data_IF_864995503285
#
_entry.id   IF_864995503285
#
_cell.length_a   1.000
_cell.length_b   1.000
_cell.length_c   1.000
_cell.angle_alpha   90.00
_cell.angle_beta   90.00
_cell.angle_gamma   90.00
#
_symmetry.space_group_name_H-M   'P 1'
#
loop_
_entity.id
_entity.type
_entity.pdbx_description
1 polymer ?
#
# COMPACT_ATOMS: atom_id res chain seq x y z
N UNK A 1 -5.07 16.37 33.03
CA UNK A 1 -4.09 15.19 32.91
C UNK A 1 -3.05 15.41 31.57
N UNK A 2 -2.33 14.75 31.69
CA UNK A 2 -1.47 14.63 30.47
C UNK A 2 -1.70 14.22 28.99
N UNK A 3 -1.51 15.18 28.19
CA UNK A 3 -2.29 14.65 26.75
C UNK A 3 -1.36 13.11 26.41
N UNK A 4 -1.75 12.02 25.19
CA UNK A 4 -1.05 11.32 24.79
C UNK A 4 0.25 11.32 24.52
N UNK A 5 0.72 10.36 24.31
CA UNK A 5 2.24 10.34 24.45
C UNK A 5 2.63 10.51 23.10
N UNK A 6 3.51 11.67 22.03
CA UNK A 6 3.87 11.62 21.24
C UNK A 6 4.25 10.98 20.40
N UNK A 7 4.35 10.30 19.18
CA UNK A 7 5.02 9.35 18.28
C UNK A 7 5.93 9.68 16.80
N UNK A 8 6.41 9.32 16.38
CA UNK A 8 7.19 9.33 15.54
C UNK A 8 7.63 8.59 14.46
N UNK A 9 7.50 8.30 13.63
CA UNK A 9 7.86 7.06 12.44
C UNK A 9 9.08 6.54 12.82
N UNK A 10 9.13 5.08 12.75
CA UNK A 10 10.69 4.57 12.70
C UNK A 10 11.73 4.60 11.19
N UNK A 11 10.89 5.10 10.44
CA UNK A 11 11.51 5.14 9.17
C UNK A 11 10.81 6.55 8.40
N UNK A 12 11.83 6.87 7.34
CA UNK A 12 10.95 8.16 6.70
C UNK A 12 11.12 9.33 7.21
N UNK A 13 10.78 9.34 8.98
CA UNK A 13 10.79 10.45 9.58
C UNK A 13 10.37 11.83 9.21
N UNK A 14 11.87 12.26 8.56
CA UNK A 14 11.59 13.73 8.05
C UNK A 14 12.51 14.02 6.44
N UNK A 15 11.44 12.69 5.38
CA UNK A 15 11.75 12.88 4.34
C UNK A 15 11.22 14.51 3.55
N UNK A 16 9.70 14.66 4.13
CA UNK A 16 8.83 15.94 3.80
C UNK A 16 9.97 16.98 4.10
N UNK A 17 10.11 17.28 5.64
CA UNK A 17 11.08 18.38 6.19
C UNK A 17 12.06 18.41 5.26
N UNK A 18 12.99 17.72 4.70
CA UNK A 18 14.23 17.67 4.55
C UNK A 18 13.93 18.25 2.79
N UNK A 19 12.51 18.34 2.25
CA UNK A 19 12.49 18.67 0.99
C UNK A 19 11.85 19.74 0.49
N UNK A 20 12.15 20.46 -0.40
CA UNK A 20 11.29 22.05 -1.03
C UNK A 20 9.70 21.95 0.04
N UNK A 21 9.30 23.51 0.41
CA UNK A 21 8.27 23.20 0.78
C UNK A 21 6.86 23.03 -0.34
N UNK A 22 7.19 23.43 -1.48
CA UNK A 22 6.65 22.78 -2.69
C UNK A 22 6.17 21.63 -2.83
N UNK A 23 7.05 20.87 -2.58
CA UNK A 23 6.51 19.07 -2.73
C UNK A 23 5.68 18.84 -1.63
N UNK A 24 5.55 19.18 -0.41
CA UNK A 24 4.12 18.39 0.19
C UNK A 24 3.14 19.72 0.61
N UNK A 25 3.86 21.30 0.41
CA UNK A 25 2.48 22.17 0.64
C UNK A 25 1.10 22.18 -0.57
N UNK A 26 0.57 21.32 -0.96
CA UNK A 26 -0.52 21.07 -2.08
C UNK A 26 -1.60 22.27 -1.82
N UNK A 27 -1.57 22.90 -0.76
CA UNK A 27 -2.94 23.77 -0.43
C UNK A 27 -1.85 25.09 -1.59
N UNK A 28 -0.85 25.53 -1.39
CA UNK A 28 -0.13 26.74 -2.38
C UNK A 28 0.09 26.03 -3.97
N UNK A 29 -0.03 24.77 -4.25
CA UNK A 29 0.48 24.02 -5.40
C UNK A 29 -1.05 24.36 -6.54
N UNK A 30 -0.67 24.84 -7.82
CA UNK A 30 -1.45 25.58 -9.04
C UNK A 30 -1.80 24.39 -10.07
N UNK A 31 -2.75 24.13 -10.08
CA UNK A 31 -3.39 23.00 -10.83
C UNK A 31 -3.09 23.41 -12.27
N UNK A 32 -2.36 22.56 -13.18
CA UNK A 32 -2.78 23.36 -14.57
C UNK A 32 -3.64 22.09 -15.51
N UNK A 33 -4.93 22.64 -15.39
CA UNK A 33 -6.43 22.01 -16.09
C UNK A 33 -6.41 21.70 -17.42
N UNK A 34 -6.75 20.33 -18.02
CA UNK A 34 -5.94 20.33 -19.64
C UNK A 34 -7.70 20.00 -19.73
N UNK A 35 -8.17 20.06 -21.14
CA UNK A 35 -9.74 19.91 -21.87
C UNK A 35 -10.05 18.71 -21.36
N UNK A 36 -11.69 18.79 -20.78
CA UNK A 36 -12.19 17.31 -20.92
C UNK A 36 -12.55 16.73 -22.40
N UNK A 37 -12.74 17.63 -23.30
CA UNK A 37 -13.56 17.19 -24.68
C UNK A 37 -12.47 16.58 -25.17
N UNK A 38 -11.21 15.85 -25.08
CA UNK A 38 -9.81 15.92 -25.40
C UNK A 38 -10.58 14.15 -25.24
N UNK A 39 -11.44 13.61 -24.42
CA UNK A 39 -11.63 12.08 -23.52
C UNK A 39 -13.27 11.74 -23.81
N UNK A 40 -13.23 11.01 -24.85
CA UNK A 40 -14.30 10.24 -24.69
C UNK A 40 -14.96 9.01 -24.11
N UNK A 41 -15.79 8.85 -22.64
CA UNK A 41 -16.09 8.48 -22.04
C UNK A 41 -16.96 7.03 -22.79
N UNK A 42 -16.48 5.53 -23.26
CA UNK A 42 -16.85 4.43 -23.20
C UNK A 42 -17.86 3.94 -21.99
N UNK A 43 -17.43 3.46 -21.08
CA UNK A 43 -18.02 2.53 -19.79
C UNK A 43 -18.04 2.88 -18.79
N UNK A 44 -18.91 2.92 -17.90
CA UNK A 44 -18.54 3.23 -16.67
C UNK A 44 -17.58 1.79 -15.95
N UNK A 45 -17.04 1.91 -15.22
CA UNK A 45 -15.99 1.06 -14.75
C UNK A 45 -15.83 0.55 -13.02
N UNK A 46 -16.79 1.87 -12.57
CA UNK A 46 -17.01 1.71 -10.92
C UNK A 46 -17.40 3.03 -10.31
N UNK A 47 -17.77 2.90 -8.81
CA UNK A 47 -18.75 4.61 -8.06
C UNK A 47 -17.73 4.46 -6.82
N UNK A 48 -17.10 5.48 -6.51
CA UNK A 48 -16.56 5.38 -4.49
C UNK A 48 -17.38 6.50 -4.09
N UNK A 49 -17.11 6.31 -3.42
CA UNK A 49 -17.83 7.53 -2.37
C UNK A 49 -17.35 9.08 -2.62
N UNK A 50 -16.11 9.32 -3.41
CA UNK A 50 -15.55 10.51 -3.67
C UNK A 50 -15.46 10.52 -5.70
N UNK A 51 -15.86 9.74 -5.97
CA UNK A 51 -15.69 9.80 -7.84
C UNK A 51 -16.50 8.56 -8.23
N UNK A 52 -16.57 8.86 -9.54
CA UNK A 52 -17.29 7.98 -10.96
C UNK A 52 -15.94 7.76 -11.60
N UNK A 53 -15.44 6.38 -12.06
CA UNK A 53 -14.61 5.99 -12.72
C UNK A 53 -15.30 5.71 -14.05
N UNK A 54 -14.57 5.49 -15.11
CA UNK A 54 -14.85 5.45 -16.23
C UNK A 54 -13.54 4.88 -17.31
N UNK A 55 -13.88 3.70 -18.33
CA UNK A 55 -13.02 3.73 -19.49
C UNK A 55 -13.22 4.84 -20.21
N UNK A 56 -12.34 5.64 -21.20
CA UNK A 56 -12.50 6.24 -22.09
C UNK A 56 -11.46 6.20 -23.03
N UNK A 57 -11.47 6.95 -24.35
CA UNK A 57 -10.44 7.02 -25.34
C UNK A 57 -10.06 8.34 -25.06
N UNK A 58 -8.86 8.71 -25.51
CA UNK A 58 -8.26 10.06 -25.45
C UNK A 58 -8.16 9.82 -26.98
N UNK A 59 -9.00 10.87 -27.60
CA UNK A 59 -9.44 11.05 -29.03
C UNK A 59 -8.48 12.06 -29.88
N UNK A 60 -7.21 12.31 -29.50
CA UNK A 60 -6.11 12.97 -30.04
C UNK A 60 -5.05 11.90 -30.51
N UNK A 61 -4.96 10.93 -29.28
CA UNK A 61 -3.80 10.00 -30.23
C UNK A 61 -4.74 8.40 -29.68
N UNK A 62 -5.58 8.47 -29.33
CA UNK A 62 -6.35 6.81 -29.75
C UNK A 62 -5.85 5.83 -28.68
N UNK A 63 -5.58 6.55 -27.69
CA UNK A 63 -5.07 5.39 -26.33
C UNK A 63 -6.44 5.29 -25.78
N UNK A 64 -6.92 4.53 -25.06
CA UNK A 64 -7.38 3.74 -24.08
C UNK A 64 -6.93 4.33 -22.72
N UNK A 65 -7.84 5.09 -21.51
CA UNK A 65 -7.63 5.91 -20.55
C UNK A 65 -9.36 5.25 -19.63
N UNK A 66 -8.04 5.28 -18.61
CA UNK A 66 -9.32 5.62 -16.92
C UNK A 66 -9.57 6.89 -16.74
N UNK A 67 -10.47 7.56 -16.86
CA UNK A 67 -10.83 8.75 -16.13
C UNK A 67 -11.95 8.66 -14.53
N UNK A 68 -11.04 9.72 -14.35
CA UNK A 68 -11.82 9.51 -12.73
C UNK A 68 -12.65 10.69 -12.64
N UNK A 69 -13.78 11.19 -12.47
CA UNK A 69 -14.56 12.14 -12.27
C UNK A 69 -15.05 12.76 -11.02
N UNK A 70 -14.26 13.43 -10.41
CA UNK A 70 -14.35 13.82 -8.92
C UNK A 70 -16.00 14.32 -8.40
N UNK A 71 -16.91 13.74 -7.76
CA UNK A 71 -17.64 14.34 -7.26
C UNK A 71 -17.40 15.60 -6.18
N UNK A 72 -18.39 16.54 -6.11
CA UNK A 72 -18.03 17.79 -5.24
C UNK A 72 -17.48 17.73 -4.05
N UNK A 73 -16.01 17.77 -3.79
CA UNK A 73 -15.24 17.82 -2.58
C UNK A 73 -14.77 19.48 -2.47
N UNK A 74 -13.89 19.38 -1.12
CA UNK A 74 -12.88 20.60 -0.75
C UNK A 74 -12.09 20.63 -1.82
N UNK A 75 -11.46 21.54 -2.24
CA UNK A 75 -10.66 21.87 -3.32
C UNK A 75 -9.07 21.68 -2.53
N UNK A 76 -8.99 21.56 -1.55
CA UNK A 76 -7.66 20.94 -0.91
C UNK A 76 -7.87 19.68 -0.79
N UNK A 77 -8.35 18.99 -0.76
CA UNK A 77 -8.47 17.73 -0.92
C UNK A 77 -8.33 16.82 -2.46
N UNK A 78 -8.60 17.89 -3.47
CA UNK A 78 -8.30 17.74 -4.98
C UNK A 78 -6.82 18.01 -5.12
N UNK A 79 -6.46 18.95 -4.92
CA UNK A 79 -4.79 19.49 -4.71
C UNK A 79 -4.00 18.80 -4.06
N UNK A 80 -4.41 17.68 -3.27
CA UNK A 80 -3.56 16.66 -2.48
C UNK A 80 -3.61 15.35 -3.17
N UNK A 81 -5.05 15.09 -3.51
CA UNK A 81 -4.64 13.91 -4.54
C UNK A 81 -3.51 14.10 -5.67
N UNK A 82 -3.75 14.84 -6.37
CA UNK A 82 -2.80 15.60 -7.60
C UNK A 82 -1.75 15.38 -7.08
N UNK A 83 -1.05 16.40 -6.32
CA UNK A 83 0.01 16.36 -5.57
C UNK A 83 0.74 15.06 -5.51
N UNK A 84 -0.01 14.50 -5.00
CA UNK A 84 0.71 13.07 -4.37
C UNK A 84 0.99 12.34 -5.68
N UNK A 85 -0.21 12.03 -6.30
CA UNK A 85 -0.10 11.52 -7.26
C UNK A 85 1.12 11.85 -8.29
N UNK A 86 1.24 13.32 -8.79
CA UNK A 86 2.73 14.07 -9.41
C UNK A 86 3.71 13.24 -8.76
N UNK A 87 3.72 13.08 -7.08
CA UNK A 87 5.05 13.12 -6.48
C UNK A 87 5.36 11.53 -6.29
N UNK A 88 4.48 10.78 -6.76
CA UNK A 88 4.57 9.56 -6.72
C UNK A 88 4.68 9.17 -8.51
N UNK A 89 4.85 9.62 -9.21
CA UNK A 89 4.68 9.50 -10.68
C UNK A 89 6.43 8.39 -11.30
N UNK A 90 5.74 7.53 -11.87
CA UNK A 90 6.86 6.40 -12.72
C UNK A 90 7.13 5.94 -11.16
N UNK A 91 6.50 6.01 -9.83
CA UNK A 91 6.87 4.83 -9.00
C UNK A 91 6.84 3.21 -9.53
N UNK A 92 7.44 2.13 -8.81
CA UNK A 92 6.70 1.09 -8.94
C UNK A 92 5.12 0.92 -8.64
N UNK A 93 4.45 -0.19 -9.30
CA UNK A 93 3.18 -0.16 -9.64
C UNK A 93 2.10 0.70 -8.42
N UNK A 94 2.76 2.15 -8.83
CA UNK A 94 1.91 3.31 -8.51
C UNK A 94 0.79 3.37 -9.63
N UNK A 95 -0.25 3.79 -9.72
CA UNK A 95 -1.07 4.22 -10.68
C UNK A 95 -0.55 5.59 -11.60
N UNK A 96 -0.17 5.49 -12.62
CA UNK A 96 0.40 6.39 -13.14
C UNK A 96 -0.33 6.80 -14.33
N UNK A 97 -0.26 8.59 -13.86
CA UNK A 97 -0.69 9.65 -14.76
C UNK A 97 0.13 8.99 -15.86
N UNK A 98 -0.42 7.93 -17.24
CA UNK A 98 0.23 7.53 -18.30
C UNK A 98 1.88 7.15 -18.56
N UNK A 99 2.43 6.67 -18.05
CA UNK A 99 2.49 4.87 -18.18
C UNK A 99 3.76 4.04 -16.84
N UNK A 100 4.37 2.98 -17.58
CA UNK A 100 4.74 1.46 -16.66
C UNK A 100 6.18 1.02 -16.27
N UNK A 101 6.06 0.90 -14.80
CA UNK A 101 6.53 -0.68 -14.68
C UNK A 101 5.85 -1.30 -12.92
N UNK A 102 6.94 -2.55 -13.11
CA UNK A 102 6.29 -3.57 -12.07
C UNK A 102 6.71 -3.40 -10.27
N UNK A 103 5.94 -4.58 -9.82
CA UNK A 103 6.66 -4.85 -8.38
C UNK A 103 6.23 -4.57 -6.90
N UNK A 104 5.78 -5.25 -6.30
CA UNK A 104 5.37 -4.70 -4.59
C UNK A 104 5.62 -4.32 -4.08
N UNK A 105 6.81 -3.21 -4.30
CA UNK A 105 7.14 -2.12 -3.80
C UNK A 105 6.14 -0.55 -3.38
N UNK A 106 5.06 -0.49 -4.19
CA UNK A 106 4.50 0.50 -4.24
C UNK A 106 4.30 0.52 -2.55
N UNK A 107 4.32 0.58 -1.75
CA UNK A 107 4.47 1.01 0.17
C UNK A 107 5.42 1.30 0.48
N UNK A 108 6.74 0.64 0.50
CA UNK A 108 7.74 1.43 0.79
C UNK A 108 8.17 2.71 -0.40
N UNK A 109 7.89 2.25 -1.42
CA UNK A 109 8.37 3.41 -2.57
C UNK A 109 7.19 4.55 -1.90
N UNK A 110 6.04 4.63 -1.69
CA UNK A 110 5.09 6.00 -1.05
C UNK A 110 5.47 6.38 0.52
N UNK A 111 6.10 5.27 1.16
CA UNK A 111 6.44 6.08 2.39
C UNK A 111 7.69 6.41 2.54
N UNK A 112 8.71 5.91 1.35
CA UNK A 112 9.92 6.99 1.01
C UNK A 112 9.78 8.06 0.66
N UNK A 113 8.64 8.35 0.12
CA UNK A 113 8.58 9.35 -0.67
C UNK A 113 7.77 10.58 0.36
N UNK A 114 7.35 9.90 1.72
CA UNK A 114 7.41 10.77 2.56
C UNK A 114 5.89 10.68 2.47
N UNK A 115 4.77 9.90 1.95
CA UNK A 115 3.42 9.60 1.97
C UNK A 115 2.88 8.14 2.64
N UNK A 116 1.55 8.90 3.02
CA UNK A 116 0.41 7.52 3.81
C UNK A 116 -0.62 7.38 3.22
N UNK A 117 -0.47 5.82 2.38
CA UNK A 117 -1.55 5.77 1.40
C UNK A 117 -3.46 5.64 2.37
N UNK A 118 -3.30 5.22 3.27
CA UNK A 118 -4.66 5.87 5.01
C UNK A 118 -5.67 4.68 4.18
N UNK A 119 -5.65 4.02 3.12
CA UNK A 119 -6.67 3.17 2.46
C UNK A 119 -6.39 2.01 2.06
N UNK A 120 -5.36 1.38 1.90
CA UNK A 120 -5.05 -0.02 1.53
C UNK A 120 -6.12 -0.99 1.98
N UNK A 121 -6.64 -1.71 0.56
CA UNK A 121 -8.08 -2.47 0.33
C UNK A 121 -7.55 -3.78 -0.73
N UNK A 122 -8.06 -4.21 -0.85
CA UNK A 122 -8.22 -4.99 -1.96
C UNK A 122 -9.07 -4.48 -2.82
N UNK A 123 -9.76 -3.74 -3.09
CA UNK A 123 -10.19 -2.46 -4.05
C UNK A 123 -9.54 -2.00 -4.49
N UNK A 124 -8.29 -1.30 -3.89
CA UNK A 124 -7.71 -0.29 -4.10
C UNK A 124 -6.68 -1.30 -4.50
N UNK A 125 -6.27 -2.13 -5.44
CA UNK A 125 -5.32 -3.25 -5.58
C UNK A 125 -5.94 -3.72 -6.89
N UNK A 126 -5.21 -3.26 -7.45
CA UNK A 126 -5.70 -3.99 -9.31
C UNK A 126 -4.63 -4.70 -9.88
N UNK A 127 -5.31 -6.02 -10.33
CA UNK A 127 -4.33 -7.18 -10.57
C UNK A 127 -4.65 -7.75 -11.67
N UNK A 128 -3.82 -7.11 -12.88
CA UNK A 128 -3.51 -8.26 -14.02
C UNK A 128 -3.30 -9.53 -14.12
N UNK A 129 -3.95 -10.66 -13.65
CA UNK A 129 -3.27 -11.73 -13.78
C UNK A 129 -2.58 -12.32 -14.75
N UNK A 130 -3.28 -12.12 -15.61
CA UNK A 130 -2.35 -12.44 -16.94
C UNK A 130 -1.25 -12.19 -16.79
N UNK A 131 -1.37 -11.19 -16.90
CA UNK A 131 0.24 -10.48 -17.07
C UNK A 131 1.30 -10.02 -15.67
N UNK A 132 0.40 -10.67 -14.66
CA UNK A 132 0.89 -11.00 -13.16
C UNK A 132 1.49 -8.89 -12.98
N UNK A 133 0.80 -8.14 -13.37
CA UNK A 133 0.90 -6.97 -13.10
C UNK A 133 -0.06 -6.52 -11.85
N UNK A 134 0.10 -5.97 -11.08
CA UNK A 134 -0.38 -4.77 -9.67
C UNK A 134 -0.11 -3.63 -9.59
N UNK A 135 -1.01 -2.82 -8.90
CA UNK A 135 -1.35 -1.37 -9.30
C UNK A 135 -2.38 -0.89 -7.74
N UNK A 136 -1.64 -0.07 -7.23
CA UNK A 136 -1.72 0.16 -5.96
C UNK A 136 -2.74 1.73 -6.46
N UNK A 137 -4.14 2.20 -6.50
CA UNK A 137 -4.91 3.20 -6.78
C UNK A 137 -5.59 3.51 -5.77
N UNK A 138 -6.36 4.85 -6.00
CA UNK A 138 -7.67 5.96 -5.15
C UNK A 138 -6.54 6.63 -4.10
N UNK A 139 -5.65 7.21 -4.33
CA UNK A 139 -4.90 8.20 -3.30
C UNK A 139 -5.89 9.69 -2.77
N UNK A 140 -6.80 9.27 -3.23
CA UNK A 140 -7.67 10.57 -2.35
C UNK A 140 -8.04 11.30 -1.01
N UNK A 141 -7.52 9.57 -0.12
CA UNK A 141 -7.21 9.69 1.48
C UNK A 141 -5.59 9.78 1.87
N UNK A 142 -4.85 9.20 1.02
CA UNK A 142 -3.66 9.95 1.15
C UNK A 142 -2.82 10.74 1.98
N UNK A 143 -1.58 11.05 2.67
CA UNK A 143 -1.48 12.45 3.45
C UNK A 143 0.05 12.62 2.71
N UNK A 144 0.77 13.59 3.15
CA UNK A 144 1.96 13.60 3.71
C UNK A 144 2.79 13.49 5.38
N UNK A 145 3.19 12.93 5.52
CA UNK A 145 3.92 12.44 6.98
C UNK A 145 4.90 13.59 6.89
N UNK A 146 4.38 13.97 8.67
CA UNK A 146 5.44 15.26 9.58
C UNK A 146 5.37 14.79 10.86
N UNK A 147 6.60 14.70 11.55
CA UNK A 147 6.74 14.44 12.58
C UNK A 147 5.66 15.18 13.68
N UNK A 148 5.20 14.26 14.34
CA UNK A 148 4.19 15.07 15.77
C UNK A 148 2.61 15.71 14.87
N UNK A 149 2.62 15.76 13.80
CA UNK A 149 1.49 15.93 12.61
C UNK A 149 0.00 15.20 13.74
N UNK A 150 -0.91 15.40 14.27
CA UNK A 150 -2.18 14.75 14.27
C UNK A 150 -3.10 15.01 13.49
N UNK A 151 -3.28 13.61 12.90
CA UNK A 151 -4.08 13.48 11.25
C UNK A 151 -5.78 12.94 12.08
N UNK A 152 -6.41 13.26 11.03
CA UNK A 152 -7.73 12.35 11.56
C UNK A 152 -8.02 10.90 10.96
N UNK A 153 -8.41 10.80 12.04
CA UNK A 153 -8.45 9.24 12.38
C UNK A 153 -10.02 8.35 11.67
N UNK A 154 -10.72 9.31 10.74
CA UNK A 154 -11.62 9.23 10.18
C UNK A 154 -11.08 9.07 8.68
N UNK A 155 -10.30 7.95 8.81
CA UNK A 155 -9.75 7.17 7.65
C UNK A 155 -9.87 5.87 6.91
N UNK A 156 -9.43 5.30 6.05
CA UNK A 156 -9.88 3.67 5.93
C UNK A 156 -11.14 3.20 5.81
N UNK A 157 -11.55 1.85 5.43
CA UNK A 157 -12.26 1.49 5.37
C UNK A 157 -12.49 0.56 6.84
N UNK A 158 -13.56 0.19 7.18
CA UNK A 158 -13.83 0.09 8.77
C UNK A 158 -12.85 -1.38 8.83
N UNK A 159 -12.72 -2.61 7.86
CA UNK A 159 -12.17 -3.53 8.44
C UNK A 159 -10.53 -3.57 8.56
N UNK A 160 -10.05 -2.53 7.62
CA UNK A 160 -8.76 -2.32 7.61
C UNK A 160 -8.49 -1.19 8.44
N UNK A 161 -9.36 -0.42 9.37
CA UNK A 161 -8.39 0.32 10.30
C UNK A 161 -7.53 0.05 11.49
N UNK A 162 -6.52 0.45 11.37
CA UNK A 162 -5.89 0.17 12.67
C UNK A 162 -6.10 0.35 14.14
N UNK A 163 -5.76 -0.60 14.92
CA UNK A 163 -6.29 0.14 16.33
C UNK A 163 -6.38 1.54 16.50
N UNK A 164 -5.12 2.44 15.92
CA UNK A 164 -4.86 3.96 16.35
C UNK A 164 -5.89 4.76 16.04
N UNK A 165 -6.65 3.95 14.75
CA UNK A 165 -8.05 4.87 14.44
C UNK A 165 -9.09 4.72 15.21
N UNK A 166 -8.94 3.48 15.81
CA UNK A 166 -10.34 3.13 15.93
C UNK A 166 -9.90 3.67 17.89
N UNK A 167 -8.97 3.85 18.55
CA UNK A 167 -9.09 4.60 19.81
C UNK A 167 -8.58 5.89 19.43
N UNK A 168 -8.64 6.44 18.72
CA UNK A 168 -8.54 8.02 18.36
C UNK A 168 -7.25 8.44 18.87
N UNK A 169 -6.18 7.27 18.39
CA UNK A 169 -4.59 8.36 18.88
C UNK A 169 -4.52 8.69 17.02
N UNK A 170 -3.91 10.41 16.86
CA UNK A 170 -4.12 10.95 15.56
C UNK A 170 -2.84 10.98 15.39
N UNK A 171 -1.43 10.71 16.80
CA UNK A 171 -0.15 11.00 16.01
C UNK A 171 0.40 9.90 15.53
N UNK A 172 -0.35 9.10 14.20
CA UNK A 172 -0.33 7.68 13.48
C UNK A 172 0.54 8.13 12.74
N UNK A 173 1.35 7.29 11.76
CA UNK A 173 2.50 6.99 11.07
C UNK A 173 2.23 6.29 9.60
N UNK A 174 3.28 5.66 8.70
CA UNK A 174 3.55 4.92 8.09
C UNK A 174 2.49 3.41 8.22
N UNK A 175 2.98 3.05 9.01
CA UNK A 175 2.95 2.08 9.82
C UNK A 175 1.32 1.63 10.08
N UNK A 176 0.37 2.62 9.64
CA UNK A 176 -1.28 2.44 9.64
C UNK A 176 -1.58 1.26 8.53
N UNK A 177 -0.83 1.75 7.31
CA UNK A 177 -0.73 0.82 5.58
C UNK A 177 0.10 -0.79 6.07
N UNK A 178 0.45 -1.04 6.73
CA UNK A 178 1.17 -2.06 7.39
C UNK A 178 0.42 -3.09 8.09
N UNK A 179 -0.79 -2.01 8.83
CA UNK A 179 -2.07 -3.00 9.43
C UNK A 179 -2.79 -3.50 8.54
N UNK A 180 -3.29 -2.29 7.47
CA UNK A 180 -4.33 -3.02 6.48
C UNK A 180 -3.98 -4.03 5.78
N UNK A 181 -2.67 -3.91 5.43
CA UNK A 181 -1.76 -5.06 4.21
C UNK A 181 -1.85 -6.54 5.23
N UNK A 182 -1.90 -6.51 6.68
CA UNK A 182 -1.73 -7.40 7.38
C UNK A 182 -3.51 -8.05 7.54
N UNK A 183 -4.24 -7.17 7.42
CA UNK A 183 -5.99 -7.65 7.19
C UNK A 183 -5.91 -8.38 6.13
N UNK A 184 -5.52 -7.89 4.90
CA UNK A 184 -6.00 -8.35 3.71
C UNK A 184 -4.98 -9.88 3.49
N UNK A 185 -4.00 -9.65 3.83
CA UNK A 185 -3.10 -11.30 4.09
C UNK A 185 -3.99 -11.97 4.78
N UNK A 186 -4.06 -11.76 6.18
CA UNK A 186 -5.29 -12.30 7.11
C UNK A 186 -6.29 -13.23 6.30
N UNK A 187 -7.13 -12.23 5.45
CA UNK A 187 -8.17 -12.61 4.68
C UNK A 187 -8.02 -13.77 3.72
N UNK A 188 -6.65 -13.72 2.76
CA UNK A 188 -6.43 -14.37 1.84
C UNK A 188 -6.04 -15.77 2.58
N UNK A 189 -4.95 -15.80 3.29
CA UNK A 189 -4.68 -17.24 3.53
C UNK A 189 -5.73 -17.86 4.68
N UNK A 190 -6.28 -17.35 5.18
CA UNK A 190 -7.60 -17.94 6.05
C UNK A 190 -8.58 -18.28 5.19
N UNK A 191 -9.06 -17.65 4.18
CA UNK A 191 -9.78 -17.46 3.33
C UNK A 191 -11.55 -16.89 3.73
N UNK A 192 -11.15 -15.56 4.65
CA UNK A 192 -12.03 -15.50 5.26
C UNK A 192 -12.20 -13.67 5.64
N UNK A 193 -13.43 -13.72 4.37
CA UNK A 193 -13.13 -11.93 4.14
C UNK A 193 -14.30 -11.10 5.10
N UNK A 194 -14.54 -10.08 5.54
CA UNK A 194 -13.93 -9.54 5.90
C UNK A 194 -12.56 -10.61 7.20
N UNK A 195 -11.16 -9.91 7.85
CA UNK A 195 -10.89 -11.20 8.59
C UNK A 195 -11.48 -10.27 9.93
N UNK A 196 -11.37 -9.36 10.08
CA UNK A 196 -11.53 -8.76 11.55
C UNK A 196 -13.32 -7.90 10.63
N UNK A 197 -14.17 -8.79 11.13
CA UNK A 197 -15.56 -8.83 10.91
C UNK A 197 -16.85 -7.57 11.57
N UNK A 198 -16.32 -6.46 12.11
CA UNK A 198 -16.97 -5.58 12.68
C UNK A 198 -18.63 -4.98 12.45
N UNK A 199 -19.37 -4.70 13.24
CA UNK A 199 -20.37 -4.28 12.76
C UNK A 199 -20.57 -2.71 12.59
N UNK A 200 -19.85 -2.49 13.31
CA UNK A 200 -19.60 -0.61 13.47
C UNK A 200 -17.91 -0.37 13.90
N UNK A 201 -17.56 0.87 14.13
CA UNK A 201 -15.85 0.83 14.69
C UNK A 201 -15.65 1.08 15.86
N UNK A 202 -16.91 0.44 16.95
CA UNK A 202 -16.45 0.08 18.20
C UNK A 202 -16.74 -1.37 18.17
N UNK A 203 -17.19 -2.04 17.52
CA UNK A 203 -17.19 -3.56 17.51
C UNK A 203 -16.14 -4.24 16.48
N UNK A 204 -15.48 -3.02 16.01
CA UNK A 204 -14.18 -3.36 15.42
C UNK A 204 -13.32 -3.78 16.06
N UNK A 205 -12.97 -3.12 17.08
CA UNK A 205 -12.14 -2.86 18.19
C UNK A 205 -12.33 -4.35 18.79
N UNK A 206 -13.41 -4.67 18.85
CA UNK A 206 -14.00 -5.90 20.03
C UNK A 206 -13.11 -7.28 19.01
N UNK A 207 -13.02 -7.05 17.70
CA UNK A 207 -13.09 -8.38 16.77
C UNK A 207 -11.66 -8.33 16.79
N UNK A 208 -10.42 -6.95 17.25
CA UNK A 208 -9.64 -7.21 17.03
C UNK A 208 -8.96 -8.03 18.50
N UNK A 209 -9.78 -7.42 19.67
CA UNK A 209 -9.30 -7.85 20.61
C UNK A 209 -9.45 -9.36 20.74
N UNK A 210 -10.80 -10.27 20.61
CA UNK A 210 -11.19 -11.49 20.32
C UNK A 210 -10.01 -12.02 19.84
N UNK A 211 -8.94 -11.27 19.23
CA UNK A 211 -7.65 -12.17 18.33
C UNK A 211 -6.37 -11.86 19.19
N UNK A 212 -5.87 -10.78 19.14
CA UNK A 212 -5.13 -10.54 19.84
C UNK A 212 -4.89 -10.29 20.86
N UNK A 213 -5.73 -9.88 21.58
CA UNK A 213 -5.99 -10.47 23.32
C UNK A 213 -6.27 -8.74 24.17
N UNK A 214 -6.84 -8.45 25.10
CA UNK A 214 -6.96 -7.49 25.81
C UNK A 214 -5.53 -6.61 26.52
N UNK A 215 -4.87 -7.76 26.97
CA UNK A 215 -3.47 -7.21 27.79
C UNK A 215 -2.59 -6.55 26.85
N UNK A 216 -2.62 -6.74 25.79
CA UNK A 216 -1.68 -6.28 24.56
C UNK A 216 -2.24 -4.93 23.83
N UNK A 217 -3.07 -4.87 24.03
CA UNK A 217 -4.08 -3.72 24.32
C UNK A 217 -4.38 -2.64 25.22
N UNK A 218 -4.07 -3.05 25.94
CA UNK A 218 -4.37 -1.85 27.65
C UNK A 218 -2.75 -1.89 27.42
N UNK A 219 -2.07 -2.66 27.24
CA UNK A 219 -0.33 -2.55 27.32
C UNK A 219 -0.39 -1.06 26.01
N UNK A 220 -0.77 -1.03 25.21
CA UNK A 220 -0.89 -0.31 23.78
C UNK A 220 -1.28 0.97 24.27
N UNK A 221 -2.74 0.91 25.01
CA UNK A 221 -3.06 2.46 25.32
C UNK A 221 -2.41 2.85 26.76
N UNK A 222 -2.19 2.25 27.34
CA UNK A 222 -0.87 2.85 28.71
C UNK A 222 0.19 3.65 28.13
N UNK A 223 0.79 2.86 27.42
CA UNK A 223 2.20 3.18 26.37
C UNK A 223 2.45 4.58 25.98
N UNK A 224 1.16 4.56 25.50
CA UNK A 224 0.71 5.82 24.61
C UNK A 224 -0.17 7.05 25.48
N UNK A 225 -0.76 6.70 26.82
CA UNK A 225 -1.07 7.49 27.56
C UNK A 225 -2.92 8.00 26.34
N UNK A 226 -3.16 6.55 26.23
CA UNK A 226 -4.82 7.12 24.86
C UNK A 226 -5.89 6.96 25.92
N UNK A 227 -6.47 7.91 26.07
CA UNK A 227 -8.17 8.32 26.43
C UNK A 227 -9.28 7.14 25.38
N UNK A 228 -9.54 6.20 26.68
CA UNK A 228 -10.14 5.26 25.92
C UNK A 228 -11.45 5.77 26.02
N UNK A 229 -12.68 5.92 24.64
CA UNK A 229 -13.87 6.24 24.57
C UNK A 229 -14.79 5.52 26.05
N UNK A 230 -15.23 5.73 26.80
CA UNK A 230 -15.78 5.21 27.77
C UNK A 230 -17.39 3.84 27.41
N UNK A 231 -17.38 4.21 26.07
CA UNK A 231 -18.19 3.41 25.20
C UNK A 231 -17.26 1.77 25.15
N UNK A 232 -15.61 1.45 25.58
CA UNK A 232 -15.33 0.49 25.52
C UNK A 232 -15.47 0.09 26.68
N UNK A 233 -15.70 0.18 27.45
CA UNK A 233 -15.64 -0.55 29.20
C UNK A 233 -16.30 -1.51 28.97
N UNK A 234 -17.87 -1.61 28.22
CA UNK A 234 -18.43 -2.26 28.09
C UNK A 234 -19.03 -3.51 27.28
N UNK A 235 -17.76 -3.69 26.51
CA UNK A 235 -18.06 -4.14 25.17
C UNK A 235 -16.32 -5.25 24.69
N UNK A 236 -15.48 -4.34 25.20
CA UNK A 236 -13.94 -5.17 24.80
C UNK A 236 -13.72 -6.48 25.95
N UNK A 237 -14.70 -6.47 27.18
CA UNK A 237 -14.23 -7.89 27.93
C UNK A 237 -13.01 -8.21 28.15
N UNK A 238 -13.01 -9.30 28.30
CA UNK A 238 -11.43 -9.78 28.64
C UNK A 238 -11.21 -11.32 27.62
N UNK A 239 -9.81 -10.82 26.73
CA UNK A 239 -9.70 -12.37 26.06
C UNK A 239 -8.30 -12.38 25.82
N UNK A 240 -7.76 -13.46 25.81
CA UNK A 240 -6.50 -14.15 25.50
C UNK A 240 -6.04 -14.04 24.37
N UNK A 241 -4.76 -13.55 23.62
CA UNK A 241 -4.60 -14.26 22.67
C UNK A 241 -4.48 -14.96 21.69
N UNK A 242 -5.04 -15.33 20.59
CA UNK A 242 -5.13 -16.58 20.06
C UNK A 242 -3.93 -16.90 18.79
N UNK A 243 -3.44 -18.16 19.05
CA UNK A 243 -2.97 -19.03 18.34
C UNK A 243 -3.40 -18.77 16.85
N UNK A 244 -2.81 -18.42 16.01
CA UNK A 244 -3.06 -17.96 14.58
C UNK A 244 -3.58 -19.73 13.73
N UNK A 245 -2.84 -21.04 14.19
CA UNK A 245 -3.31 -22.18 14.48
C UNK A 245 -4.78 -22.11 14.13
N UNK A 246 -5.47 -21.68 15.09
CA UNK A 246 -6.80 -21.36 15.61
C UNK A 246 -7.59 -21.01 13.90
N UNK A 247 -7.28 -20.83 12.76
CA UNK A 247 -8.04 -20.13 12.13
C UNK A 247 -7.92 -20.90 10.71
N UNK A 248 -6.81 -21.69 10.94
CA UNK A 248 -6.43 -23.16 9.96
C UNK A 248 -7.47 -24.15 9.89
N UNK A 249 -8.11 -24.50 8.66
CA UNK A 249 -8.87 -25.91 8.37
C UNK A 249 -8.36 -25.87 7.44
N UNK A 250 -9.36 -27.25 7.06
CA UNK A 250 -8.74 -28.09 5.85
C UNK A 250 -9.11 -27.46 4.34
N UNK A 251 -9.67 -25.99 4.13
CA UNK A 251 -9.71 -25.72 3.00
C UNK A 251 -9.06 -24.58 2.81
N UNK A 252 -8.34 -24.22 3.93
CA UNK A 252 -7.64 -22.62 3.42
C UNK A 252 -5.89 -23.11 3.89
N UNK A 253 -5.29 -24.94 4.49
CA UNK A 253 -3.81 -25.44 5.16
C UNK A 253 -3.60 -24.72 3.83
N UNK A 254 -3.70 -25.12 2.74
CA UNK A 254 -2.67 -25.36 1.96
C UNK A 254 -2.13 -23.73 1.34
N UNK A 255 -2.60 -22.78 1.69
CA UNK A 255 -2.03 -21.28 2.03
C UNK A 255 -1.55 -20.81 3.16
N UNK A 256 -1.88 -21.77 4.07
CA UNK A 256 -0.86 -21.35 5.42
C UNK A 256 0.71 -22.02 5.97
N UNK A 257 1.34 -21.21 6.08
CA UNK A 257 2.81 -21.89 6.20
C UNK A 257 3.28 -20.72 7.27
N UNK A 258 4.37 -21.98 8.52
CA UNK A 258 4.64 -21.07 9.59
C UNK A 258 5.86 -19.62 9.35
N UNK A 259 6.15 -19.31 7.98
CA UNK A 259 6.47 -18.18 7.31
C UNK A 259 5.39 -17.27 7.40
N UNK A 260 4.47 -17.88 6.99
CA UNK A 260 3.32 -16.73 6.66
C UNK A 260 2.23 -16.58 7.95
N UNK A 261 2.71 -17.11 8.93
CA UNK A 261 1.86 -16.94 10.35
C UNK A 261 2.97 -15.91 10.57
N UNK A 262 3.94 -16.06 10.62
CA UNK A 262 5.33 -15.45 11.43
C UNK A 262 5.46 -14.15 11.07
N UNK A 263 4.69 -14.10 9.73
CA UNK A 263 5.09 -12.89 8.95
C UNK A 263 3.70 -11.73 9.02
N UNK A 264 2.47 -12.44 9.51
CA UNK A 264 1.25 -12.21 9.42
C UNK A 264 1.33 -11.52 10.98
N UNK A 265 1.79 -11.81 12.06
CA UNK A 265 2.00 -11.85 13.34
C UNK A 265 2.64 -10.55 13.44
N UNK A 266 3.97 -10.14 12.88
CA UNK A 266 4.69 -9.06 12.79
C UNK A 266 4.20 -8.32 12.24
N UNK A 267 2.73 -7.86 11.62
CA UNK A 267 2.22 -6.86 11.13
C UNK A 267 0.72 -6.67 11.44
N UNK A 268 0.11 -7.61 12.24
CA UNK A 268 -0.99 -7.18 12.96
C UNK A 268 -0.47 -7.16 14.84
N UNK A 269 0.24 -6.09 15.17
CA UNK A 269 -0.06 -5.47 16.44
C UNK A 269 -0.25 -4.08 16.77
N UNK A 270 -1.24 -4.06 17.92
CA UNK A 270 -1.45 -2.96 18.66
C UNK A 270 -0.83 -1.52 18.59
N UNK A 271 0.90 -1.45 19.05
CA UNK A 271 1.37 -0.89 18.97
C UNK A 271 1.84 -0.85 17.48
N UNK A 272 1.59 0.98 17.09
CA UNK A 272 2.26 0.80 15.68
C UNK A 272 3.65 0.71 15.31
N UNK A 273 4.50 1.13 16.19
CA UNK A 273 6.05 1.00 16.03
C UNK A 273 6.60 -0.31 16.13
N UNK A 274 5.72 -1.58 16.37
CA UNK A 274 6.29 -2.46 16.81
C UNK A 274 5.88 -3.82 15.48
N UNK A 275 4.75 -2.99 14.26
CA UNK A 275 4.68 -3.56 12.88
C UNK A 275 6.12 -3.35 12.32
N UNK A 276 6.04 -4.52 11.34
CA UNK A 276 7.45 -4.31 10.16
C UNK A 276 7.05 -3.08 9.48
N UNK A 277 7.68 -2.25 8.89
CA UNK A 277 8.46 -1.70 7.87
C UNK A 277 7.88 -2.33 6.01
N UNK A 278 7.54 -1.49 5.93
CA UNK A 278 7.60 -2.17 4.30
C UNK A 278 8.79 -3.05 3.69
N UNK A 279 9.67 -2.41 3.68
CA UNK A 279 11.43 -2.88 3.29
C UNK A 279 11.64 -4.10 4.33
N UNK A 280 11.29 -3.78 5.72
CA UNK A 280 11.56 -4.86 6.30
C UNK A 280 10.83 -6.24 6.17
N UNK A 281 9.44 -6.22 5.84
CA UNK A 281 8.39 -6.71 4.95
C UNK A 281 8.72 -7.49 4.04
N UNK A 282 9.29 -6.88 3.14
CA UNK A 282 9.76 -7.35 1.87
C UNK A 282 11.15 -8.35 2.09
N UNK A 283 11.96 -8.33 3.35
CA UNK A 283 13.18 -8.71 3.32
C UNK A 283 12.41 -10.16 3.85
N UNK A 284 10.88 -10.44 4.92
CA UNK A 284 10.67 -11.35 5.27
C UNK A 284 10.75 -12.87 4.57
N UNK A 285 11.31 -14.06 5.31
CA UNK A 285 11.75 -14.95 4.88
C UNK A 285 10.01 -15.76 3.99
N UNK A 286 9.31 -15.41 4.51
CA UNK A 286 7.79 -15.80 3.46
C UNK A 286 7.96 -15.43 2.02
N UNK A 287 8.70 -14.23 1.57
CA UNK A 287 9.34 -13.75 0.48
C UNK A 287 10.47 -14.27 -0.41
N UNK A 288 11.26 -15.17 0.00
CA UNK A 288 12.59 -16.10 -0.79
C UNK A 288 12.23 -16.55 -1.37
N UNK A 289 11.15 -17.51 -1.40
CA UNK A 289 10.94 -17.78 -2.96
C UNK A 289 10.46 -16.81 -4.04
N UNK A 290 10.09 -15.99 -4.02
CA UNK A 290 9.63 -14.63 -4.90
C UNK A 290 10.61 -14.44 -5.17
N UNK A 291 11.37 -13.66 -4.52
CA UNK A 291 12.90 -12.94 -4.35
C UNK A 291 13.84 -13.80 -5.09
N UNK A 292 14.35 -15.18 -5.21
CA UNK A 292 14.62 -15.94 -5.89
C UNK A 292 14.38 -16.48 -7.19
N UNK A 293 13.01 -16.22 -7.39
CA UNK A 293 12.20 -16.19 -8.84
C UNK A 293 12.76 -14.97 -9.04
N UNK A 294 12.06 -13.92 -8.68
CA UNK A 294 13.04 -12.51 -10.01
C UNK A 294 14.32 -12.40 -9.85
N UNK A 295 15.60 -13.22 -8.96
CA UNK A 295 16.46 -13.03 -9.29
C UNK A 295 17.14 -13.85 -11.17
N UNK A 296 16.52 -14.97 -10.96
CA UNK A 296 16.41 -16.08 -12.18
C UNK A 296 16.09 -15.28 -13.23
N UNK A 297 14.35 -14.39 -13.42
CA UNK A 297 14.29 -14.21 -14.40
C UNK A 297 14.85 -13.49 -14.75
N UNK A 298 15.45 -12.04 -13.77
CA UNK A 298 16.51 -11.17 -13.99
C UNK A 298 17.72 -11.23 -15.03
N UNK A 299 18.36 -12.40 -14.64
CA UNK A 299 19.31 -13.34 -15.12
C UNK A 299 19.57 -13.60 -16.27
N UNK A 300 18.30 -14.33 -16.61
CA UNK A 300 18.02 -15.08 -17.81
C UNK A 300 17.85 -13.89 -19.42
N UNK A 301 16.80 -13.13 -18.29
CA UNK A 301 16.25 -11.74 -19.66
C UNK A 301 17.94 -10.75 -19.89
N UNK A 302 19.51 -11.10 -18.99
CA UNK A 302 20.33 -10.79 -19.23
C UNK A 302 21.69 -11.57 -20.29
N UNK A 303 21.32 -12.56 -20.08
CA UNK A 303 21.86 -13.65 -21.27
C UNK A 303 21.80 -13.24 -22.69
N UNK A 304 20.30 -12.95 -23.20
CA UNK A 304 19.69 -12.54 -24.13
C UNK A 304 20.38 -11.79 -25.39
N UNK A 305 21.47 -10.81 -24.28
CA UNK A 305 22.41 -9.76 -25.71
C UNK A 305 23.27 -10.57 -26.11
N UNK A 306 24.05 -11.49 -26.11
CA UNK A 306 25.47 -12.52 -25.98
C UNK A 306 25.45 -11.87 -27.42
N UNK A 307 26.26 -11.55 -28.02
CA UNK A 307 26.59 -11.32 -29.82
C UNK A 307 26.96 -12.45 -29.91
N UNK A 308 26.69 -13.12 -30.85
CA UNK A 308 27.55 -13.87 -32.00
C UNK A 308 28.67 -13.45 -32.57
N UNK A 309 29.94 -13.92 -32.45
CA UNK A 309 31.03 -13.63 -33.18
C UNK A 309 30.63 -14.15 -34.38
N UNK A 310 30.72 -12.76 -35.38
CA UNK A 310 31.02 -12.84 -36.72
C UNK A 310 32.43 -13.17 -37.10
N UNK A 311 32.82 -14.64 -37.12
CA UNK A 311 34.13 -14.90 -37.95
C UNK A 311 34.17 -14.24 -39.53
N UNK A 312 35.11 -13.47 -39.40
CA UNK A 312 35.32 -12.51 -40.81
C UNK A 312 36.69 -13.51 -41.41
N UNK A 313 35.84 -13.94 -42.68
CA UNK A 313 36.99 -14.73 -43.81
C UNK A 313 37.17 -14.26 -44.67
N UNK A 314 38.43 -13.33 -44.59
CA UNK A 314 38.79 -12.78 -45.83
C UNK A 314 39.39 -13.58 -47.14
N UNK A 315 38.63 -13.13 -48.04
CA UNK A 315 39.03 -13.40 -49.82
C UNK A 315 40.72 -12.63 -49.69
N UNK A 316 41.07 -13.82 -49.81
CA UNK A 316 42.64 -13.12 -50.62
C UNK A 316 42.72 -14.11 -51.81
N UNK A 317 42.83 -13.02 -52.88
CA UNK A 317 42.81 -13.49 -54.33
C UNK A 317 44.66 -13.52 -54.40
N UNK A 318 45.11 -14.20 -55.30
CA UNK A 318 46.84 -14.25 -55.08
C UNK A 318 47.52 -15.42 -55.84
N UNK A 319 47.87 -15.51 -57.03
CA UNK A 319 48.35 -16.73 -58.21
C UNK A 319 49.63 -16.25 -57.52
N UNK A 320 50.33 -16.97 -57.76
CA UNK A 320 51.58 -17.49 -58.47
C UNK A 320 52.15 -19.10 -58.51
N UNK A 321 52.48 -19.45 -59.33
CA UNK A 321 53.39 -20.60 -59.57
C UNK A 321 54.46 -21.17 -58.95
N UNK A 322 54.98 -22.74 -59.12
CA UNK A 322 56.33 -22.64 -58.83
C UNK A 322 56.20 -24.34 -58.64
N UNK A 323 56.72 -25.20 -59.43
CA UNK A 323 57.47 -26.65 -59.02
C UNK A 323 56.10 -27.75 -59.00
#
# INVERSE_FOLDING_TARGET
MSGPVTSRSRVYPDVNTQRPREYWDYESHVVEWGNQDDYQLVRKLGRGKYSEVFEAINITNNEKVVVKILKPVKKKKIKREIKILENLRGGPNIISLLDIVKDPVALDYCHSMGIMHRDVKPHNVMIDHEHRKLRLIDWGLAEFYHPAQEYNVRVASRYFKGPELLVDYQMYDYSLDMWSLGCMLASMIFRKEPFFHGHDNYDQLVRIAKVLGTEDLYDYIDKYNIELDPRFNDILGRHSRKRWERFVHSENQHLVSTEALDFLDKLLRYDHHARLTAREAMEHPYFYPIVKDQARMGSISGLSTGSTPVSSSSMMTGNKHGV
#
